data_IF_284126621328
#
_entry.id   IF_284126621328
#
_cell.length_a   1.000
_cell.length_b   1.000
_cell.length_c   1.000
_cell.angle_alpha   90.00
_cell.angle_beta   90.00
_cell.angle_gamma   90.00
#
_symmetry.space_group_name_H-M   'P 1'
#
loop_
_entity.id
_entity.type
_entity.pdbx_description
1 polymer ?
#
# COMPACT_ATOMS: atom_id res chain seq x y z
N UNK A 1 8.12 4.59 -3.20
CA UNK A 1 6.93 4.43 -3.35
C UNK A 1 7.19 2.68 -4.06
N UNK A 2 8.37 1.84 -4.37
CA UNK A 2 8.28 0.40 -4.55
C UNK A 2 7.61 -0.25 -3.92
N UNK A 3 7.77 0.16 -2.17
CA UNK A 3 7.10 -0.61 -1.26
C UNK A 3 5.67 -0.53 -1.28
N UNK A 4 5.10 0.92 -1.04
CA UNK A 4 3.69 1.09 -1.83
C UNK A 4 3.42 0.26 -2.54
N UNK A 5 3.63 0.50 -3.84
CA UNK A 5 3.41 -0.39 -4.88
C UNK A 5 3.09 -1.74 -4.57
N UNK A 6 4.19 -2.19 -4.33
CA UNK A 6 4.35 -4.02 -4.27
C UNK A 6 3.81 -4.67 -3.32
N UNK A 7 3.31 -4.10 -1.71
CA UNK A 7 2.71 -4.46 -0.72
C UNK A 7 1.43 -4.04 -0.39
N UNK A 8 1.13 -2.75 -1.10
CA UNK A 8 -0.14 -2.17 -0.97
C UNK A 8 -1.02 -2.04 -2.18
N UNK A 9 -0.44 -1.65 -3.11
CA UNK A 9 -1.11 -1.20 -4.35
C UNK A 9 -1.47 -2.44 -5.09
N UNK A 10 -0.83 -3.36 -5.13
CA UNK A 10 -0.31 -4.12 -6.59
C UNK A 10 -1.62 -5.64 -5.76
N UNK A 11 -1.16 -5.80 -4.99
CA UNK A 11 -2.18 -6.83 -4.12
C UNK A 11 -3.55 -6.87 -4.33
N UNK A 12 -4.17 -5.06 -4.60
CA UNK A 12 -5.83 -5.07 -4.03
C UNK A 12 -6.00 -4.78 -5.90
N UNK A 13 -4.85 -4.02 -6.69
CA UNK A 13 -4.99 -4.17 -8.45
C UNK A 13 -5.68 -5.79 -8.91
N UNK A 14 -3.85 -6.50 -8.40
CA UNK A 14 -4.21 -8.48 -9.16
C UNK A 14 -5.17 -8.87 -8.19
N UNK A 15 -5.35 -8.68 -7.10
CA UNK A 15 -6.17 -10.12 -6.32
C UNK A 15 -5.15 -11.21 -6.19
N UNK A 16 -5.64 -12.14 -5.57
CA UNK A 16 -4.66 -13.52 -4.96
C UNK A 16 -3.79 -14.11 -6.46
N UNK A 17 -4.99 -14.27 -7.71
CA UNK A 17 -4.33 -14.85 -8.51
C UNK A 17 -3.38 -14.02 -9.21
N UNK A 18 -3.49 -13.23 -9.79
CA UNK A 18 -2.97 -11.85 -9.89
C UNK A 18 -1.07 -11.88 -9.51
N UNK A 19 -1.35 -11.77 -8.14
CA UNK A 19 0.06 -11.78 -7.34
C UNK A 19 0.55 -13.01 -7.45
N UNK A 20 0.15 -14.67 -7.49
CA UNK A 20 0.70 -15.41 -7.85
C UNK A 20 1.76 -15.73 -8.82
N UNK A 21 0.33 -14.98 -10.17
CA UNK A 21 1.46 -14.77 -11.25
C UNK A 21 2.16 -13.36 -11.51
N UNK A 22 2.79 -12.82 -10.65
CA UNK A 22 3.78 -12.27 -9.93
C UNK A 22 4.92 -12.67 -8.89
N UNK A 23 4.37 -13.57 -8.24
CA UNK A 23 5.92 -14.83 -7.56
C UNK A 23 6.20 -13.48 -6.70
N UNK A 24 7.33 -14.56 -5.96
CA UNK A 24 8.27 -14.05 -5.05
C UNK A 24 9.43 -13.30 -5.51
N UNK A 25 9.92 -11.88 -4.92
CA UNK A 25 11.45 -11.70 -5.41
C UNK A 25 12.39 -12.69 -5.16
N UNK A 26 12.99 -13.65 -5.90
CA UNK A 26 14.24 -14.75 -6.08
C UNK A 26 15.68 -13.59 -6.29
N UNK A 27 15.52 -12.01 -6.68
CA UNK A 27 16.85 -11.99 -6.55
C UNK A 27 16.98 -10.70 -7.75
N UNK A 28 17.62 -9.78 -7.60
CA UNK A 28 18.25 -9.22 -9.36
C UNK A 28 18.71 -10.50 -10.06
N UNK A 29 18.29 -10.04 -11.56
CA UNK A 29 18.97 -10.95 -12.50
C UNK A 29 19.31 -9.76 -13.93
N UNK A 30 20.13 -9.53 -14.18
CA UNK A 30 20.88 -8.87 -15.35
C UNK A 30 20.33 -9.07 -16.25
N UNK A 31 19.96 -10.53 -17.21
CA UNK A 31 19.42 -10.96 -18.28
C UNK A 31 17.79 -10.48 -18.21
N UNK A 32 17.30 -10.02 -17.25
CA UNK A 32 15.85 -9.39 -17.23
C UNK A 32 16.18 -8.33 -17.60
N UNK A 33 15.22 -7.96 -19.44
CA UNK A 33 15.24 -6.55 -19.55
C UNK A 33 14.06 -6.00 -18.87
N UNK A 34 14.11 -4.62 -17.75
CA UNK A 34 12.93 -4.48 -17.64
C UNK A 34 12.31 -2.91 -17.83
N UNK A 35 12.83 -2.97 -19.04
CA UNK A 35 11.86 -1.96 -20.03
C UNK A 35 10.61 -1.97 -20.01
N UNK A 36 9.96 -1.04 -20.13
CA UNK A 36 8.16 -0.83 -20.36
C UNK A 36 7.88 -1.62 -21.50
N UNK A 37 7.11 -2.45 -21.39
CA UNK A 37 6.35 -2.94 -22.81
C UNK A 37 5.39 -2.40 -23.43
N UNK A 38 5.24 -2.13 -25.08
CA UNK A 38 4.06 -1.51 -25.69
C UNK A 38 2.89 -1.78 -24.95
N UNK A 39 2.29 -2.82 -24.81
CA UNK A 39 1.14 -3.42 -24.84
C UNK A 39 1.18 -2.99 -22.79
N UNK A 40 1.95 -3.09 -22.18
CA UNK A 40 1.75 -2.53 -20.66
C UNK A 40 0.98 -1.47 -20.72
N UNK A 41 2.77 -0.11 -21.39
CA UNK A 41 2.01 1.58 -21.42
C UNK A 41 1.26 1.88 -22.01
N UNK A 42 0.54 1.14 -23.31
CA UNK A 42 -0.28 1.65 -24.16
C UNK A 42 -1.67 0.86 -24.25
N UNK A 43 -1.92 0.10 -23.38
CA UNK A 43 -2.91 -0.56 -23.05
C UNK A 43 -3.59 -0.76 -21.67
N UNK A 44 -2.74 -2.28 -21.08
CA UNK A 44 -3.22 -2.68 -19.69
C UNK A 44 -3.08 -1.92 -18.48
N UNK A 45 -1.85 -0.62 -18.17
CA UNK A 45 -1.71 -0.18 -17.38
C UNK A 45 -3.14 1.23 -17.73
N UNK A 46 -3.76 1.35 -18.83
CA UNK A 46 -5.18 1.96 -19.17
C UNK A 46 -6.32 1.86 -18.53
N UNK A 47 -6.58 0.77 -17.86
CA UNK A 47 -7.48 -0.31 -16.83
C UNK A 47 -7.90 1.06 -16.12
N UNK A 48 -7.00 1.51 -15.53
CA UNK A 48 -7.12 2.81 -14.43
C UNK A 48 -8.34 3.83 -14.70
N UNK A 49 -8.48 4.09 -15.89
CA UNK A 49 -9.43 4.87 -16.59
C UNK A 49 -11.01 4.44 -16.43
N UNK A 50 -11.14 3.39 -16.20
CA UNK A 50 -12.65 2.72 -15.95
C UNK A 50 -12.62 2.82 -14.36
N UNK A 51 -11.82 3.39 -13.51
CA UNK A 51 -12.15 3.82 -12.47
C UNK A 51 -12.17 4.96 -11.51
N UNK A 52 -12.20 6.09 -12.83
CA UNK A 52 -12.26 7.49 -12.46
C UNK A 52 -13.45 7.96 -12.50
N UNK A 53 -13.85 8.24 -11.15
CA UNK A 53 -15.37 9.48 -11.07
C UNK A 53 -15.53 10.25 -11.77
N UNK A 54 -16.69 10.72 -11.73
CA UNK A 54 -16.80 11.97 -13.09
C UNK A 54 -16.68 13.25 -12.36
N UNK A 55 -16.52 13.33 -10.84
CA UNK A 55 -16.36 14.10 -9.31
C UNK A 55 -15.27 14.04 -8.56
N UNK A 56 -14.23 15.28 -8.86
CA UNK A 56 -13.14 15.28 -7.44
C UNK A 56 -13.61 15.86 -6.47
N UNK A 57 -14.00 14.84 -5.62
CA UNK A 57 -14.51 15.32 -4.10
C UNK A 57 -13.58 15.86 -3.32
N UNK A 58 -14.14 17.03 -3.11
CA UNK A 58 -13.65 18.09 -1.57
C UNK A 58 -13.84 18.06 -0.73
N UNK A 59 -13.21 17.69 0.80
CA UNK A 59 -13.52 17.89 2.04
C UNK A 59 -13.21 18.81 2.78
N UNK A 60 -14.03 19.29 3.67
CA UNK A 60 -13.14 20.07 5.11
C UNK A 60 -12.70 19.05 6.22
N UNK A 61 -12.60 19.76 7.51
CA UNK A 61 -11.66 19.08 8.16
C UNK A 61 -12.67 18.19 8.78
N UNK A 62 -13.88 18.34 8.72
CA UNK A 62 -15.23 17.65 9.59
C UNK A 62 -15.53 16.72 8.81
N UNK A 63 -14.89 16.17 7.11
CA UNK A 63 -15.25 15.48 6.38
C UNK A 63 -16.55 15.39 5.65
N UNK A 64 -17.07 16.63 5.68
CA UNK A 64 -18.11 17.20 4.54
C UNK A 64 -17.77 17.75 3.68
N UNK A 65 -18.29 18.38 2.25
CA UNK A 65 -18.29 19.16 1.16
C UNK A 65 -17.73 20.34 1.69
N UNK A 66 -16.72 21.14 1.11
CA UNK A 66 -16.36 21.97 1.41
C UNK A 66 -17.32 23.49 0.91
N UNK A 67 -17.60 24.62 1.23
CA UNK A 67 -18.50 25.60 0.85
C UNK A 67 -18.36 25.67 -0.90
N UNK A 68 -17.37 25.75 -1.48
CA UNK A 68 -17.13 25.47 -2.78
C UNK A 68 -17.66 24.58 -3.74
N UNK A 69 -18.47 23.22 -2.84
CA UNK A 69 -18.78 22.16 -3.49
C UNK A 69 -17.96 20.71 -4.09
N UNK A 70 -17.99 20.05 -4.68
CA UNK A 70 -16.98 19.45 -5.28
C UNK A 70 -16.87 19.58 -6.59
N UNK A 71 -15.43 19.03 -7.39
CA UNK A 71 -15.62 19.53 -9.33
C UNK A 71 -16.42 18.58 -9.72
N UNK A 72 -16.83 19.06 -11.28
CA UNK A 72 -16.93 18.34 -12.29
C UNK A 72 -15.63 18.09 -12.89
N UNK A 73 -14.82 16.48 -12.98
CA UNK A 73 -13.59 16.47 -13.57
C UNK A 73 -13.36 17.23 -14.66
N UNK A 74 -14.05 17.62 -15.73
CA UNK A 74 -13.44 18.23 -16.89
C UNK A 74 -13.25 19.83 -16.63
N UNK A 75 -13.98 20.36 -15.01
CA UNK A 75 -13.03 21.37 -14.96
C UNK A 75 -11.62 21.66 -13.99
N UNK A 76 -11.36 19.93 -13.54
CA UNK A 76 -10.06 20.18 -12.50
C UNK A 76 -9.00 19.54 -13.63
N UNK A 77 -9.19 19.32 -14.95
CA UNK A 77 -7.69 18.88 -15.99
C UNK A 77 -7.25 20.40 -16.60
N UNK A 78 -6.25 20.89 -16.03
CA UNK A 78 -5.35 21.67 -15.93
C UNK A 78 -5.90 22.79 -15.31
N UNK A 79 -6.50 22.43 -14.41
CA UNK A 79 -6.96 23.75 -13.51
C UNK A 79 -5.82 24.11 -11.89
N UNK A 80 -4.56 24.61 -11.92
CA UNK A 80 -3.67 24.65 -10.95
C UNK A 80 -4.22 25.53 -10.17
N UNK A 81 -5.02 26.34 -10.59
CA UNK A 81 -5.42 27.80 -9.87
C UNK A 81 -6.79 27.71 -8.58
N UNK A 82 -6.98 26.37 -8.83
CA UNK A 82 -8.44 25.02 -8.27
C UNK A 82 -7.37 25.43 -6.72
N UNK A 83 -6.21 24.89 -6.39
CA UNK A 83 -5.67 24.43 -5.09
C UNK A 83 -5.22 25.63 -4.44
N UNK A 84 -4.87 26.42 -5.41
CA UNK A 84 -4.79 28.59 -4.71
C UNK A 84 -5.87 28.64 -4.13
N UNK A 85 -7.02 28.48 -5.04
CA UNK A 85 -8.24 29.44 -4.25
C UNK A 85 -9.42 28.49 -4.15
N UNK A 86 -9.38 26.93 -3.88
CA UNK A 86 -10.21 26.24 -2.90
C UNK A 86 -9.79 25.53 -1.96
N UNK A 87 -8.64 26.16 -1.09
CA UNK A 87 -8.26 25.39 0.14
C UNK A 87 -7.38 24.38 -0.11
N UNK A 88 -6.07 24.42 -1.17
CA UNK A 88 -5.10 23.66 -0.78
C UNK A 88 -5.13 22.04 -1.91
N UNK A 89 -4.07 21.33 -1.13
CA UNK A 89 -4.26 20.14 -1.59
C UNK A 89 -5.16 19.10 -0.30
N UNK A 90 -4.91 19.82 0.69
CA UNK A 90 -5.96 19.38 1.78
C UNK A 90 -7.91 18.64 1.31
N UNK A 91 -8.68 19.62 1.23
CA UNK A 91 -9.33 18.73 0.74
C UNK A 91 -9.28 17.58 -0.26
N UNK A 92 -8.91 17.71 -1.07
CA UNK A 92 -8.63 16.85 -3.09
C UNK A 92 -8.38 15.55 -1.86
N UNK A 93 -7.45 15.82 -0.86
CA UNK A 93 -6.99 14.55 -0.05
C UNK A 93 -7.19 13.67 0.62
N UNK A 94 -8.52 14.52 1.29
CA UNK A 94 -9.82 13.89 2.13
C UNK A 94 -10.63 13.21 1.43
N UNK A 95 -10.64 13.97 0.24
CA UNK A 95 -11.83 13.65 -0.86
C UNK A 95 -11.33 12.21 -1.02
N UNK A 96 -9.93 12.30 -1.75
CA UNK A 96 -9.64 10.60 -2.46
C UNK A 96 -9.44 9.64 -1.30
N UNK A 97 -8.94 9.63 0.28
CA UNK A 97 -8.94 8.80 1.25
C UNK A 97 -10.56 8.43 1.28
N UNK A 98 -11.35 9.33 1.12
CA UNK A 98 -13.26 9.22 1.86
C UNK A 98 -13.90 8.91 0.73
N UNK A 99 -13.90 9.18 -0.68
CA UNK A 99 -15.08 8.95 -1.27
C UNK A 99 -14.81 7.73 -1.95
N UNK A 100 -13.80 7.08 -2.09
CA UNK A 100 -13.57 5.83 -3.12
C UNK A 100 -13.41 6.29 -4.99
N UNK A 101 -13.41 5.16 -5.27
CA UNK A 101 -12.99 4.88 -7.22
C UNK A 101 -14.72 4.79 -7.42
N UNK A 102 -14.52 5.07 -9.08
CA UNK A 102 -15.60 4.23 -9.65
C UNK A 102 -15.76 2.63 -9.93
N UNK A 103 -16.98 2.17 -9.38
CA UNK A 103 -16.76 0.72 -9.43
C UNK A 103 -16.70 0.25 -11.03
N UNK A 104 -15.78 -0.37 -11.29
CA UNK A 104 -15.57 -1.20 -12.91
C UNK A 104 -16.88 -1.27 -13.85
N UNK A 105 -17.52 -1.92 -12.76
CA UNK A 105 -18.86 -2.80 -13.11
C UNK A 105 -19.82 -2.50 -14.12
N UNK A 106 -19.70 -0.83 -13.54
CA UNK A 106 -20.89 0.24 -14.04
C UNK A 106 -20.46 0.00 -15.85
N UNK A 107 -21.45 0.16 -16.28
CA UNK A 107 -22.21 0.30 -17.67
C UNK A 107 -22.72 2.07 -18.35
N UNK A 108 -21.98 3.05 -19.08
CA UNK A 108 -21.31 2.08 -19.90
C UNK A 108 -19.75 2.28 -18.88
N UNK A 109 -18.43 1.24 -19.28
CA UNK A 109 -17.17 1.09 -18.77
C UNK A 109 -16.58 2.73 -18.03
N UNK A 110 -16.55 3.73 -18.51
CA UNK A 110 -15.84 4.77 -18.80
C UNK A 110 -17.09 5.80 -18.69
N UNK A 111 -16.92 7.36 -17.81
CA UNK A 111 -17.97 7.82 -17.19
C UNK A 111 -17.70 9.24 -18.54
N UNK A 112 -19.66 9.86 -18.66
CA UNK A 112 -19.25 11.02 -19.99
C UNK A 112 -18.36 12.20 -19.79
N UNK A 113 -17.35 12.26 -18.46
CA UNK A 113 -16.54 13.77 -18.35
C UNK A 113 -15.24 12.91 -18.72
N UNK A 114 -15.01 11.75 -19.40
CA UNK A 114 -13.94 11.04 -19.99
C UNK A 114 -13.93 11.11 -21.74
N UNK A 115 -15.59 10.66 -22.17
CA UNK A 115 -15.71 10.54 -23.26
C UNK A 115 -16.07 11.45 -24.19
N UNK A 116 -17.09 12.20 -23.28
CA UNK A 116 -17.71 13.20 -24.10
C UNK A 116 -17.09 15.04 -23.68
N UNK A 117 -16.30 14.76 -22.57
CA UNK A 117 -15.61 16.26 -22.08
C UNK A 117 -14.69 15.77 -21.60
N UNK A 118 -13.85 15.38 -22.57
CA UNK A 118 -11.95 15.05 -21.84
C UNK A 118 -11.34 16.37 -22.68
N UNK A 119 -11.08 17.21 -21.73
CA UNK A 119 -10.14 18.63 -21.71
C UNK A 119 -11.06 19.53 -22.63
N UNK A 120 -12.11 19.55 -22.27
CA UNK A 120 -13.17 20.29 -22.48
C UNK A 120 -13.18 21.83 -22.35
N UNK A 121 -12.29 22.24 -21.06
CA UNK A 121 -11.35 23.51 -20.87
C UNK A 121 -10.21 23.77 -21.28
N UNK A 122 -9.32 22.84 -21.96
CA UNK A 122 -8.22 23.15 -22.07
C UNK A 122 -7.82 22.76 -23.98
N UNK A 123 -9.37 22.12 -24.61
CA UNK A 123 -9.29 22.38 -25.96
C UNK A 123 -10.14 22.77 -26.63
N UNK A 124 -10.27 23.34 -28.10
CA UNK A 124 -11.23 24.02 -28.77
C UNK A 124 -12.60 22.79 -28.82
N UNK A 125 -12.18 21.16 -28.91
CA UNK A 125 -13.18 20.56 -29.22
C UNK A 125 -12.72 19.16 -27.58
N UNK A 126 -13.88 18.85 -27.08
CA UNK A 126 -13.63 18.17 -26.12
C UNK A 126 -13.53 16.58 -26.94
N UNK A 127 -12.42 15.68 -26.22
CA UNK A 127 -12.03 14.14 -26.99
C UNK A 127 -13.21 13.24 -26.36
N UNK A 128 -12.92 12.28 -26.30
CA UNK A 128 -13.10 10.86 -26.40
C UNK A 128 -11.76 9.78 -25.71
N UNK A 129 -11.65 10.01 -24.60
CA UNK A 129 -10.78 9.05 -23.62
C UNK A 129 -10.61 7.57 -24.13
N UNK A 130 -11.64 6.98 -24.31
CA UNK A 130 -11.92 5.83 -24.84
C UNK A 130 -11.88 5.36 -25.99
N UNK A 131 -12.14 5.85 -26.81
CA UNK A 131 -11.76 6.38 -28.39
C UNK A 131 -10.32 6.41 -28.81
N UNK A 132 -9.83 7.27 -28.39
CA UNK A 132 -8.57 7.99 -27.61
C UNK A 132 -7.65 6.83 -27.46
N UNK A 133 -7.62 5.87 -26.42
CA UNK A 133 -7.26 4.69 -26.27
C UNK A 133 -7.09 3.55 -27.19
N UNK A 134 -8.01 3.45 -27.99
CA UNK A 134 -8.32 2.36 -28.74
C UNK A 134 -7.39 2.64 -30.27
N UNK A 135 -7.38 3.98 -30.67
CA UNK A 135 -6.87 4.51 -31.79
C UNK A 135 -5.18 4.94 -31.55
N UNK A 136 -5.02 4.85 -30.13
CA UNK A 136 -3.72 4.89 -29.59
C UNK A 136 -3.08 3.40 -29.97
N UNK A 137 -3.84 2.63 -29.54
CA UNK A 137 -3.64 1.06 -29.44
C UNK A 137 -2.90 0.64 -31.17
N UNK A 138 -3.85 1.32 -31.81
CA UNK A 138 -3.80 0.90 -33.38
C UNK A 138 -2.65 1.90 -34.03
N UNK A 139 -2.52 2.87 -33.71
CA UNK A 139 -0.67 4.16 -34.31
C UNK A 139 0.13 3.38 -33.36
N UNK A 140 0.20 2.66 -32.01
CA UNK A 140 1.16 1.69 -31.64
C UNK A 140 1.69 0.44 -32.18
N UNK A 141 0.44 -0.23 -32.67
CA UNK A 141 0.72 -1.66 -34.06
C UNK A 141 0.48 -2.49 -32.77
N UNK A 142 -0.49 -2.23 -31.73
CA UNK A 142 -0.77 -3.23 -30.63
C UNK A 142 -1.36 -4.27 -31.82
N UNK A 143 -0.86 -5.59 -31.05
CA UNK A 143 -1.70 -6.94 -31.84
C UNK A 143 -3.14 -6.88 -30.84
N UNK A 144 -4.28 -8.10 -31.52
CA UNK A 144 -5.58 -7.61 -31.15
C UNK A 144 -5.60 -8.04 -29.45
N UNK A 145 -6.15 -8.23 -28.92
CA UNK A 145 -6.93 -8.83 -27.61
C UNK A 145 -6.34 -10.02 -27.53
N UNK A 146 -7.06 -10.74 -28.70
CA UNK A 146 -6.79 -12.25 -28.72
C UNK A 146 -5.34 -13.21 -28.66
N UNK A 147 -4.54 -12.29 -29.36
CA UNK A 147 -3.18 -12.33 -29.40
C UNK A 147 -2.79 -12.42 -28.00
N UNK A 148 -2.71 -11.42 -26.98
CA UNK A 148 -2.52 -11.47 -25.74
C UNK A 148 -3.32 -12.42 -24.90
N UNK A 149 -4.54 -12.55 -25.07
CA UNK A 149 -5.33 -13.45 -24.24
C UNK A 149 -4.52 -15.06 -24.37
N UNK A 150 -5.21 -15.59 -25.70
CA UNK A 150 -4.76 -16.91 -26.22
C UNK A 150 -3.49 -17.21 -25.99
N UNK A 151 -2.44 -16.44 -26.71
CA UNK A 151 -1.32 -16.92 -27.25
C UNK A 151 -0.32 -16.53 -25.88
N UNK A 152 -0.41 -15.52 -25.80
CA UNK A 152 0.77 -15.12 -24.70
C UNK A 152 0.39 -15.36 -23.00
N UNK A 153 -0.71 -15.19 -22.62
CA UNK A 153 -1.20 -15.66 -21.35
C UNK A 153 -1.95 -16.82 -21.52
N UNK A 154 -1.69 -17.65 -22.64
CA UNK A 154 -2.65 -18.91 -22.91
C UNK A 154 -3.90 -19.19 -22.06
N UNK A 155 -4.94 -18.51 -21.88
CA UNK A 155 -6.45 -18.44 -21.17
C UNK A 155 -7.38 -19.29 -22.31
N UNK A 156 -7.16 -19.81 -22.99
CA UNK A 156 -8.07 -20.51 -23.77
C UNK A 156 -7.59 -21.93 -24.44
N UNK A 157 -8.62 -22.90 -25.08
CA UNK A 157 -8.10 -23.94 -25.64
C UNK A 157 -7.53 -23.59 -27.17
N UNK A 158 -7.71 -22.92 -27.85
CA UNK A 158 -7.15 -23.10 -29.03
C UNK A 158 -6.07 -21.27 -28.82
N UNK A 159 -5.06 -21.15 -29.83
CA UNK A 159 -4.31 -19.85 -29.67
C UNK A 159 -4.98 -18.76 -31.00
N UNK A 160 -6.00 -19.45 -31.62
CA UNK A 160 -6.45 -18.17 -32.13
C UNK A 160 -8.36 -18.45 -32.30
N UNK A 161 -9.27 -18.12 -31.79
CA UNK A 161 -10.24 -17.89 -31.50
C UNK A 161 -11.10 -17.78 -32.98
N UNK A 162 -11.89 -18.40 -33.17
CA UNK A 162 -12.47 -17.73 -34.35
C UNK A 162 -14.43 -17.56 -34.36
N UNK A 163 -14.55 -17.91 -33.21
CA UNK A 163 -16.15 -17.38 -32.06
C UNK A 163 -15.98 -16.99 -31.11
N UNK A 164 -16.71 -15.49 -31.28
CA UNK A 164 -17.05 -14.93 -29.75
C UNK A 164 -17.41 -15.87 -28.62
N UNK A 165 -18.36 -17.00 -29.06
CA UNK A 165 -18.45 -17.59 -27.87
C UNK A 165 -17.10 -18.52 -27.30
N UNK A 166 -15.86 -18.09 -27.91
CA UNK A 166 -14.85 -18.53 -26.73
C UNK A 166 -14.52 -17.63 -26.21
N UNK A 167 -15.07 -16.75 -26.00
CA UNK A 167 -14.42 -15.49 -24.83
C UNK A 167 -15.35 -15.16 -23.65
N UNK A 168 -16.92 -16.23 -24.00
CA UNK A 168 -17.63 -16.82 -22.45
C UNK A 168 -16.89 -16.91 -21.62
N UNK A 169 -16.23 -17.41 -21.25
CA UNK A 169 -15.20 -17.89 -19.94
C UNK A 169 -14.41 -16.57 -19.54
N UNK A 170 -14.57 -15.50 -20.15
CA UNK A 170 -13.93 -13.74 -19.40
C UNK A 170 -14.64 -12.73 -19.87
N UNK A 171 -15.49 -13.17 -20.56
CA UNK A 171 -16.27 -11.92 -20.70
C UNK A 171 -17.83 -12.84 -20.48
N UNK A 172 -18.59 -12.94 -19.67
CA UNK A 172 -19.98 -13.82 -19.37
C UNK A 172 -21.10 -12.82 -19.52
N UNK A 173 -21.05 -11.46 -19.89
CA UNK A 173 -22.35 -10.80 -20.16
C UNK A 173 -22.48 -10.93 -22.13
N UNK A 174 -23.95 -11.28 -21.75
CA UNK A 174 -23.87 -10.99 -23.80
C UNK A 174 -24.44 -10.27 -24.65
N UNK A 175 -24.96 -9.40 -23.85
CA UNK A 175 -25.05 -7.66 -24.63
C UNK A 175 -23.39 -7.19 -25.15
N UNK A 176 -22.48 -7.76 -24.27
CA UNK A 176 -21.14 -7.27 -24.30
C UNK A 176 -20.15 -7.91 -25.41
N UNK A 177 -20.85 -9.29 -25.73
CA UNK A 177 -20.18 -10.43 -26.52
C UNK A 177 -21.24 -9.64 -28.49
N UNK A 178 -22.19 -9.64 -27.72
CA UNK A 178 -23.21 -8.80 -28.99
C UNK A 178 -22.42 -7.48 -29.90
N UNK A 179 -22.24 -6.80 -28.97
CA UNK A 179 -21.61 -5.41 -28.73
C UNK A 179 -20.41 -5.86 -29.65
N UNK A 180 -19.40 -6.24 -29.20
CA UNK A 180 -18.03 -6.83 -29.89
C UNK A 180 -18.27 -7.70 -31.19
N UNK A 181 -19.34 -8.34 -31.41
CA UNK A 181 -19.71 -8.90 -32.34
C UNK A 181 -19.91 -8.12 -33.86
N UNK A 182 -20.88 -7.03 -33.43
CA UNK A 182 -21.01 -5.75 -34.22
C UNK A 182 -20.46 -5.29 -34.77
N UNK A 183 -19.53 -4.01 -34.02
CA UNK A 183 -18.74 -3.48 -34.33
C UNK A 183 -17.52 -4.04 -35.10
N UNK A 184 -16.69 -5.49 -34.31
CA UNK A 184 -15.60 -5.73 -34.58
C UNK A 184 -15.52 -7.09 -36.20
N UNK A 185 -16.43 -7.31 -36.28
CA UNK A 185 -17.03 -8.87 -37.10
C UNK A 185 -16.59 -10.14 -36.64
N UNK A 186 -15.24 -9.67 -36.32
CA UNK A 186 -14.28 -11.30 -35.77
C UNK A 186 -13.47 -11.29 -34.64
N UNK A 187 -13.51 -12.10 -33.84
CA UNK A 187 -13.02 -11.59 -32.35
C UNK A 187 -11.15 -11.51 -32.32
N UNK A 188 -10.63 -11.74 -33.43
CA UNK A 188 -9.54 -11.69 -33.62
C UNK A 188 -9.32 -10.26 -33.82
N UNK A 189 -9.81 -9.28 -34.05
CA UNK A 189 -9.97 -7.40 -34.28
C UNK A 189 -10.49 -6.85 -33.57
N UNK A 190 -10.73 -7.13 -32.24
CA UNK A 190 -10.88 -6.42 -31.00
C UNK A 190 -9.41 -6.00 -30.15
N UNK A 191 -9.28 -4.62 -30.23
CA UNK A 191 -8.52 -3.97 -29.66
C UNK A 191 -8.27 -4.38 -28.24
N UNK A 192 -7.23 -4.36 -27.60
CA UNK A 192 -6.03 -5.04 -26.64
C UNK A 192 -7.19 -4.28 -25.61
N UNK A 193 -7.30 -2.89 -25.83
CA UNK A 193 -7.86 -2.18 -24.91
C UNK A 193 -9.05 -2.66 -24.39
N UNK A 194 -10.03 -2.08 -25.36
CA UNK A 194 -11.59 -2.65 -24.89
C UNK A 194 -11.94 -3.81 -25.08
N UNK A 195 -11.00 -4.84 -25.26
CA UNK A 195 -11.27 -6.29 -24.71
C UNK A 195 -10.75 -6.88 -23.51
N UNK A 196 -9.43 -5.87 -22.59
CA UNK A 196 -9.22 -6.13 -21.41
C UNK A 196 -10.01 -5.27 -20.47
N UNK A 197 -10.84 -4.24 -20.98
CA UNK A 197 -11.46 -3.67 -19.47
C UNK A 197 -12.73 -4.63 -19.61
N UNK A 198 -13.42 -5.11 -20.78
CA UNK A 198 -14.43 -5.74 -20.80
C UNK A 198 -14.34 -7.22 -20.27
N UNK A 199 -13.16 -7.48 -19.95
CA UNK A 199 -13.31 -8.71 -18.99
C UNK A 199 -13.86 -8.64 -17.69
N UNK A 200 -14.62 -9.60 -17.53
CA UNK A 200 -15.30 -10.05 -15.99
C UNK A 200 -13.45 -9.92 -15.45
N UNK A 201 -13.69 -9.06 -13.75
CA UNK A 201 -13.07 -9.51 -12.61
C UNK A 201 -12.21 -10.53 -12.47
N UNK A 202 -10.85 -10.79 -12.14
CA UNK A 202 -10.52 -11.45 -11.45
C UNK A 202 -11.03 -11.20 -9.99
N UNK A 203 -11.39 -12.74 -9.39
CA UNK A 203 -12.10 -12.58 -7.56
C UNK A 203 -10.98 -11.73 -7.06
N UNK A 204 -11.45 -10.52 -6.23
CA UNK A 204 -10.96 -9.11 -4.99
C UNK A 204 -10.09 -8.25 -6.01
N UNK A 205 -10.09 -8.69 -7.47
CA UNK A 205 -8.90 -7.99 -8.31
C UNK A 205 -9.63 -6.76 -8.46
N UNK A 206 -8.93 -6.04 -9.21
CA UNK A 206 -9.40 -4.56 -10.27
C UNK A 206 -9.31 -4.90 -11.82
N UNK A 207 -8.84 -5.86 -12.35
CA UNK A 207 -8.37 -6.04 -13.34
C UNK A 207 -8.77 -7.60 -13.74
N UNK A 208 -9.08 -7.91 -15.06
CA UNK A 208 -9.73 -9.49 -15.39
C UNK A 208 -8.47 -9.85 -15.77
N UNK A 209 -8.76 -11.40 -16.32
CA UNK A 209 -7.23 -12.26 -16.19
C UNK A 209 -5.89 -11.76 -17.33
N UNK A 210 -6.44 -11.00 -18.57
CA UNK A 210 -5.48 -10.65 -20.10
C UNK A 210 -4.69 -9.69 -19.18
N UNK A 211 -5.61 -8.38 -18.70
CA UNK A 211 -4.40 -7.69 -18.13
C UNK A 211 -3.69 -7.69 -16.65
N UNK A 212 -4.20 -8.49 -15.59
CA UNK A 212 -3.73 -9.13 -14.47
C UNK A 212 -2.55 -9.99 -15.24
N UNK A 213 -2.74 -10.72 -16.56
CA UNK A 213 -1.24 -11.53 -16.50
C UNK A 213 -0.04 -10.26 -17.01
N UNK A 214 -0.52 -9.11 -17.97
CA UNK A 214 0.17 -8.41 -18.54
C UNK A 214 0.93 -7.51 -17.47
N UNK A 215 0.19 -7.12 -16.61
CA UNK A 215 0.30 -6.12 -15.29
C UNK A 215 1.68 -7.12 -14.62
N UNK A 216 1.26 -7.96 -14.17
CA UNK A 216 1.90 -9.06 -13.35
C UNK A 216 3.60 -9.25 -14.20
N UNK A 217 3.54 -9.41 -15.34
CA UNK A 217 4.56 -9.88 -16.27
C UNK A 217 5.81 -8.34 -15.89
N UNK A 218 4.71 -7.39 -16.42
CA UNK A 218 5.89 -6.01 -16.26
C UNK A 218 6.06 -5.49 -15.01
N UNK A 219 5.72 -5.58 -14.00
CA UNK A 219 6.06 -5.73 -12.63
C UNK A 219 6.86 -7.19 -12.07
N UNK A 220 6.91 -7.93 -12.64
CA UNK A 220 7.98 -9.01 -11.87
C UNK A 220 9.24 -8.12 -12.45
N UNK A 221 9.00 -7.77 -14.03
CA UNK A 221 10.11 -7.42 -15.00
C UNK A 221 11.00 -6.20 -14.04
N UNK A 222 10.65 -5.22 -14.00
CA UNK A 222 10.59 -4.39 -13.22
C UNK A 222 11.03 -4.39 -12.03
N UNK A 223 10.62 -5.31 -10.78
CA UNK A 223 11.36 -5.70 -9.83
C UNK A 223 12.43 -6.51 -10.08
N UNK A 224 12.57 -7.39 -11.06
CA UNK A 224 13.98 -8.43 -10.93
C UNK A 224 14.93 -7.83 -11.61
N UNK A 225 14.95 -7.24 -12.66
CA UNK A 225 15.54 -6.42 -13.46
C UNK A 225 16.03 -4.78 -13.17
N UNK A 226 15.67 -4.56 -11.90
CA UNK A 226 16.29 -3.44 -11.13
C UNK A 226 17.45 -3.63 -10.42
N UNK A 227 18.53 -3.11 -10.55
CA UNK A 227 19.70 -3.54 -9.56
C UNK A 227 19.52 -2.59 -7.73
N UNK A 228 18.87 -1.82 -8.04
CA UNK A 228 18.69 -0.76 -6.79
C UNK A 228 17.23 -0.87 -6.53
N UNK A 229 16.22 -2.01 -6.55
CA UNK A 229 15.19 -2.41 -6.24
C UNK A 229 15.34 -2.52 -4.27
N UNK A 230 14.61 -2.10 -3.77
CA UNK A 230 14.64 -1.79 -2.39
C UNK A 230 15.24 -3.34 -1.34
N UNK A 231 14.22 -4.07 -1.97
CA UNK A 231 14.71 -5.39 -1.04
C UNK A 231 15.92 -6.35 -1.58
N UNK A 232 17.38 -5.25 -2.84
CA UNK A 232 18.22 -6.17 -3.40
C UNK A 232 19.17 -5.66 -2.27
N UNK A 233 19.94 -7.21 -2.14
CA UNK A 233 21.22 -7.04 -1.13
C UNK A 233 22.14 -6.03 -1.58
N UNK A 234 22.72 -5.70 -0.37
CA UNK A 234 23.45 -3.74 -0.53
C UNK A 234 23.05 -2.87 -0.20
N UNK A 235 21.97 -2.71 -0.75
CA UNK A 235 20.61 -1.73 -1.41
C UNK A 235 20.11 -0.95 0.37
N UNK A 236 19.79 -1.93 0.82
CA UNK A 236 19.57 -1.52 2.30
C UNK A 236 20.19 -2.31 3.42
N UNK A 237 20.47 -2.05 4.28
CA UNK A 237 21.13 -2.68 5.56
C UNK A 237 19.74 -3.26 6.10
N UNK A 238 19.46 -4.74 6.96
CA UNK A 238 18.51 -5.22 7.37
C UNK A 238 17.65 -4.61 8.26
N UNK A 239 18.10 -3.20 9.09
CA UNK A 239 17.45 -2.33 10.10
C UNK A 239 16.87 -1.63 8.83
N UNK A 240 17.59 -0.59 8.11
CA UNK A 240 16.51 0.10 7.16
C UNK A 240 15.70 -0.52 6.15
N UNK A 241 16.21 -1.86 6.29
CA UNK A 241 14.91 -2.93 5.24
C UNK A 241 13.45 -2.82 6.18
N UNK A 242 13.54 -2.98 7.60
CA UNK A 242 12.58 -3.62 8.73
C UNK A 242 11.84 -2.06 8.81
N UNK A 243 12.48 -0.96 9.09
CA UNK A 243 12.07 0.29 9.00
C UNK A 243 11.18 0.60 7.81
N UNK A 244 11.74 0.33 6.59
CA UNK A 244 10.65 0.29 5.07
C UNK A 244 9.52 -0.48 5.63
N UNK A 245 9.68 -1.71 6.00
CA UNK A 245 8.59 -2.80 6.15
C UNK A 245 7.54 -2.35 6.75
N UNK A 246 7.97 -1.52 7.45
CA UNK A 246 6.98 -1.23 8.65
C UNK A 246 6.24 -0.40 8.29
N UNK A 247 4.76 -0.29 9.23
CA UNK A 247 3.88 0.94 8.49
C UNK A 247 4.35 2.22 8.69
N UNK A 248 5.37 2.31 9.02
CA UNK A 248 6.26 3.99 8.96
C UNK A 248 6.57 4.30 7.41
N UNK A 249 6.60 3.69 6.26
CA UNK A 249 6.09 3.95 4.91
C UNK A 249 4.59 4.08 4.05
N UNK A 250 3.95 3.74 5.02
CA UNK A 250 2.25 3.75 4.31
C UNK A 250 1.79 4.83 3.36
N UNK A 251 1.12 5.13 2.54
CA UNK A 251 0.43 6.44 2.29
C UNK A 251 -0.03 6.92 2.70
N UNK A 252 -0.61 6.82 3.94
CA UNK A 252 -1.63 7.03 4.86
C UNK A 252 -0.79 7.62 5.86
N UNK A 253 0.42 7.53 6.30
CA UNK A 253 1.86 8.18 7.39
C UNK A 253 2.14 9.78 6.07
N UNK A 254 2.50 9.12 4.87
CA UNK A 254 3.27 9.70 4.43
C UNK A 254 1.90 10.86 3.99
N UNK A 255 0.71 10.99 3.68
CA UNK A 255 -0.48 12.09 3.93
C UNK A 255 -0.06 12.51 5.34
N UNK A 256 -0.09 11.90 6.34
CA UNK A 256 -0.54 12.51 8.12
C UNK A 256 1.19 13.44 7.80
N UNK A 257 2.27 13.12 7.19
CA UNK A 257 3.25 13.97 7.61
C UNK A 257 3.35 15.16 6.71
N UNK A 258 2.66 15.30 5.53
CA UNK A 258 2.95 16.29 4.32
C UNK A 258 1.29 17.13 4.07
N UNK A 259 0.61 16.85 4.97
CA UNK A 259 -0.43 17.86 4.54
C UNK A 259 -0.79 18.35 6.14
N UNK A 260 -1.37 19.94 5.21
CA UNK A 260 -1.75 20.86 6.90
C UNK A 260 -2.42 20.67 7.89
N UNK A 261 -3.83 20.06 7.90
CA UNK A 261 -4.67 19.85 8.69
C UNK A 261 -5.43 18.29 8.49
N UNK A 262 -4.87 17.72 8.11
CA UNK A 262 -5.09 15.97 8.14
C UNK A 262 -4.67 15.18 9.62
N UNK A 263 -5.23 15.12 10.09
CA UNK A 263 -4.91 14.70 11.60
C UNK A 263 -5.14 13.29 11.54
N UNK A 264 -6.64 12.68 10.59
CA UNK A 264 -7.81 11.75 11.18
C UNK A 264 -7.18 10.93 9.29
N UNK A 265 -6.69 9.44 9.27
CA UNK A 265 -7.03 9.19 7.95
C UNK A 265 -7.36 7.36 8.25
N UNK A 266 -7.80 6.62 6.54
CA UNK A 266 -7.64 5.60 6.83
C UNK A 266 -6.38 4.60 7.17
N UNK A 267 -6.52 3.22 7.60
CA UNK A 267 -5.17 2.82 8.36
C UNK A 267 -4.17 2.34 6.59
N UNK A 268 -5.06 2.18 5.78
CA UNK A 268 -5.06 1.58 4.57
C UNK A 268 -5.31 2.48 3.59
N UNK A 269 -4.79 3.85 2.53
CA UNK A 269 -5.50 4.36 1.99
C UNK A 269 -5.38 4.35 0.81
N UNK A 270 -5.27 3.27 0.57
CA UNK A 270 -6.21 2.46 -1.09
C UNK A 270 -7.52 1.63 -0.32
N UNK A 271 -7.80 1.44 0.75
CA UNK A 271 -8.95 0.98 1.44
C UNK A 271 -9.81 1.92 1.39
N UNK A 272 -11.13 2.48 0.90
CA UNK A 272 -12.26 3.31 0.92
C UNK A 272 -12.88 2.96 2.67
N UNK A 273 -13.04 3.89 3.46
CA UNK A 273 -13.73 3.95 4.74
C UNK A 273 -15.30 3.52 4.45
N UNK A 274 -16.03 2.98 5.23
CA UNK A 274 -17.22 3.42 5.02
C UNK A 274 -18.18 4.15 6.03
N UNK A 275 -17.25 4.61 6.89
CA UNK A 275 -17.35 5.86 7.67
C UNK A 275 -16.76 6.42 8.67
N UNK A 276 -16.90 7.33 8.71
CA UNK A 276 -15.71 8.46 9.48
C UNK A 276 -15.39 8.32 10.49
N UNK A 277 -16.16 7.27 11.64
CA UNK A 277 -15.36 6.61 12.45
C UNK A 277 -14.44 5.63 12.05
N UNK A 278 -14.33 4.95 10.79
CA UNK A 278 -13.44 4.18 10.45
C UNK A 278 -12.16 4.82 10.35
N UNK A 279 -12.05 5.93 10.17
CA UNK A 279 -11.14 7.00 10.04
C UNK A 279 -9.71 6.75 11.48
N UNK A 280 -8.81 6.58 11.92
CA UNK A 280 -7.43 6.67 13.19
C UNK A 280 -7.11 7.79 12.89
N UNK A 281 -6.21 8.30 13.56
CA UNK A 281 -5.88 9.29 14.25
C UNK A 281 -4.09 8.81 13.68
N UNK A 282 -3.53 10.33 13.27
CA UNK A 282 -2.39 10.15 12.62
C UNK A 282 -1.38 9.37 13.55
N UNK A 283 -1.24 9.85 14.92
CA UNK A 283 -0.85 9.11 16.00
C UNK A 283 -0.60 8.06 15.94
N UNK A 284 -1.77 7.09 15.61
CA UNK A 284 -1.50 5.97 15.65
C UNK A 284 -1.02 5.10 14.40
N UNK A 285 -0.54 5.97 13.55
CA UNK A 285 0.58 5.37 12.43
C UNK A 285 1.51 5.86 12.86
N UNK A 286 2.53 4.75 13.23
CA UNK A 286 3.58 4.47 13.12
C UNK A 286 4.91 6.17 12.31
N UNK A 287 5.54 6.73 12.63
CA UNK A 287 6.77 7.29 12.03
C UNK A 287 7.57 6.38 11.58
N UNK A 288 8.20 6.50 10.06
CA UNK A 288 9.65 5.83 9.75
C UNK A 288 10.60 6.70 10.50
N UNK A 289 11.43 5.86 11.55
CA UNK A 289 12.77 5.21 12.31
C UNK A 289 13.82 6.10 11.30
N UNK A 290 14.16 7.27 10.97
CA UNK A 290 15.18 7.16 10.21
C UNK A 290 16.54 7.63 11.11
N UNK A 291 16.66 7.18 12.52
CA UNK A 291 17.94 6.92 13.03
C UNK A 291 18.48 6.07 12.44
N UNK A 292 18.32 4.80 11.80
CA UNK A 292 18.73 3.55 11.58
C UNK A 292 19.62 4.22 10.07
N UNK A 293 20.05 4.97 9.72
CA UNK A 293 20.37 5.66 8.33
C UNK A 293 21.62 6.82 9.06
N UNK A 294 21.38 7.11 9.90
CA UNK A 294 23.07 7.77 11.28
C UNK A 294 23.89 7.12 10.77
N UNK A 295 25.24 7.48 9.62
CA UNK A 295 26.23 7.25 9.85
C UNK A 295 27.08 7.51 10.95
N UNK A 296 27.94 6.85 11.68
CA UNK A 296 28.63 7.17 12.84
C UNK A 296 29.78 7.85 12.13
N UNK A 297 30.78 8.78 12.12
CA UNK A 297 31.90 9.32 11.31
C UNK A 297 33.17 8.28 12.29
N UNK A 298 33.88 7.53 11.16
CA UNK A 298 34.80 6.44 11.75
C UNK A 298 35.84 7.68 12.18
N UNK A 299 36.26 7.63 13.53
CA UNK A 299 37.65 7.93 13.84
C UNK A 299 38.58 7.58 13.34
N UNK A 300 39.08 7.95 12.19
CA UNK A 300 40.88 7.32 11.50
C UNK A 300 41.64 8.06 12.73
N UNK A 301 42.21 7.43 13.31
CA UNK A 301 43.43 7.48 14.38
C UNK A 301 43.31 6.84 15.22
N UNK A 302 44.12 5.63 15.03
CA UNK A 302 45.29 5.13 15.69
C UNK A 302 45.49 4.79 17.31
N UNK A 303 45.16 4.07 18.05
CA UNK A 303 45.12 3.55 19.14
C UNK A 303 44.65 4.60 20.57
N UNK A 304 43.62 3.74 21.24
CA UNK A 304 43.52 4.15 22.66
C UNK A 304 42.83 3.36 23.08
N UNK A 305 42.75 2.41 24.16
CA UNK A 305 41.79 1.22 25.23
C UNK A 305 40.95 2.23 25.84
N UNK A 306 40.13 3.17 25.57
CA UNK A 306 39.22 3.88 25.83
C UNK A 306 38.20 4.18 24.87
N UNK A 307 37.24 3.26 24.33
CA UNK A 307 36.24 3.60 24.08
C UNK A 307 34.78 3.64 24.91
N UNK A 308 34.32 4.97 25.69
CA UNK A 308 32.82 5.19 25.92
C UNK A 308 32.14 5.34 24.43
N UNK A 309 30.95 4.39 24.56
CA UNK A 309 30.17 4.49 23.99
C UNK A 309 28.82 5.11 23.81
N UNK A 310 28.67 6.85 23.18
CA UNK A 310 27.73 7.39 23.71
C UNK A 310 26.21 6.59 22.64
N UNK A 311 25.16 6.91 23.61
CA UNK A 311 24.24 6.39 22.90
C UNK A 311 22.98 7.38 22.72
N UNK A 312 22.18 7.07 22.21
CA UNK A 312 20.68 7.76 21.52
C UNK A 312 19.72 7.37 22.03
N UNK A 313 18.72 8.61 22.64
CA UNK A 313 17.94 8.33 23.56
C UNK A 313 16.94 8.87 22.15
N UNK A 314 15.25 8.35 22.47
CA UNK A 314 14.16 7.97 21.67
C UNK A 314 13.53 9.30 21.00
N UNK A 315 14.17 10.16 21.51
CA UNK A 315 14.36 12.10 21.42
C UNK A 315 15.48 12.42 20.54
N UNK A 316 16.15 11.72 20.01
CA UNK A 316 17.40 11.77 19.00
C UNK A 316 18.29 12.67 19.73
N UNK A 317 18.78 13.11 20.72
CA UNK A 317 19.93 13.40 21.65
C UNK A 317 20.95 12.46 21.58
N UNK A 318 22.48 12.82 21.08
CA UNK A 318 23.31 12.46 21.35
C UNK A 318 24.20 12.97 22.81
N UNK A 319 24.11 11.68 24.07
CA UNK A 319 24.69 12.74 25.43
C UNK A 319 25.76 11.70 25.65
N UNK A 320 27.27 12.22 26.07
CA UNK A 320 28.76 11.49 26.58
C UNK A 320 28.41 10.27 27.48
N UNK A 321 28.93 9.35 27.65
CA UNK A 321 28.53 8.66 28.84
C UNK A 321 29.53 8.88 30.32
N UNK A 322 29.90 9.95 30.33
CA UNK A 322 30.43 10.54 31.55
C UNK A 322 29.23 11.23 32.29
N UNK A 323 28.50 11.46 31.71
CA UNK A 323 27.11 12.27 32.60
C UNK A 323 26.33 10.66 32.83
N UNK A 324 26.56 9.18 32.27
CA UNK A 324 26.03 8.51 32.62
C UNK A 324 27.01 8.05 34.48
N UNK A 325 28.53 8.03 34.26
CA UNK A 325 29.00 7.56 35.76
C UNK A 325 29.03 7.71 36.79
N UNK A 326 28.38 9.33 36.55
CA UNK A 326 28.18 10.51 37.72
C UNK A 326 26.76 10.30 38.18
N UNK A 327 25.82 9.88 37.67
CA UNK A 327 24.78 9.66 37.88
C UNK A 327 24.54 7.83 37.72
N UNK A 328 25.31 7.13 37.61
CA UNK A 328 25.48 5.76 38.15
C UNK A 328 26.14 5.51 40.04
N UNK A 329 27.39 6.34 39.73
CA UNK A 329 27.81 6.28 41.20
C UNK A 329 27.04 6.80 41.71
N UNK A 330 26.58 7.79 41.65
CA UNK A 330 24.89 8.39 42.67
C UNK A 330 23.78 7.10 42.87
N UNK A 331 23.36 6.42 41.41
CA UNK A 331 22.03 5.87 41.74
C UNK A 331 23.13 4.00 42.11
N UNK A 332 23.69 3.95 41.73
CA UNK A 332 24.57 2.75 42.76
C UNK A 332 24.64 2.43 44.05
N UNK A 333 24.87 3.75 44.58
CA UNK A 333 24.95 3.76 46.30
C UNK A 333 23.63 3.93 47.05
N UNK A 334 22.64 4.42 46.40
CA UNK A 334 20.87 4.35 46.27
C UNK A 334 20.61 3.24 46.30
N UNK A 335 20.45 1.83 44.90
CA UNK A 335 20.41 1.14 45.01
C UNK A 335 20.86 0.10 45.58
N UNK A 336 22.09 -0.06 46.09
CA UNK A 336 22.83 -0.80 46.72
C UNK A 336 22.14 -1.03 48.30
N UNK A 337 21.70 0.54 49.02
CA UNK A 337 21.31 0.79 50.03
C UNK A 337 19.84 0.24 50.38
N UNK A 338 18.80 0.22 49.13
CA UNK A 338 17.16 0.00 48.48
C UNK A 338 17.88 -1.84 48.19
N UNK A 339 18.71 -2.47 47.90
CA UNK A 339 18.12 -3.67 47.32
C UNK A 339 18.84 -4.37 48.93
N UNK A 340 19.69 -3.42 49.82
CA UNK A 340 19.85 -4.03 50.93
C UNK A 340 19.25 -4.55 51.90
N UNK A 341 17.99 -3.57 51.77
CA UNK A 341 16.78 -3.27 52.64
C UNK A 341 15.75 -4.42 51.78
N UNK A 342 15.12 -3.84 50.53
CA UNK A 342 14.61 -5.16 49.99
C UNK A 342 14.81 -6.56 50.66
N UNK A 343 16.11 -7.29 50.34
CA UNK A 343 17.16 -8.20 50.65
C UNK A 343 16.65 -8.56 51.91
N UNK A 344 16.63 -7.45 52.76
CA UNK A 344 16.33 -7.90 54.33
C UNK A 344 14.79 -8.14 54.94
N UNK A 345 13.93 -7.36 53.73
CA UNK A 345 12.44 -7.58 53.98
C UNK A 345 12.17 -8.41 53.45
N UNK A 346 12.38 -9.22 52.24
CA UNK A 346 12.16 -10.11 51.56
C UNK A 346 12.82 -11.58 52.98
N UNK A 347 13.57 -11.43 53.21
CA UNK A 347 13.73 -12.42 54.38
C UNK A 347 12.72 -12.50 55.54
N UNK A 348 12.67 -11.81 55.90
CA UNK A 348 11.31 -11.71 56.91
C UNK A 348 10.29 -12.26 56.24
N UNK A 349 10.04 -11.60 55.24
CA UNK A 349 8.46 -11.82 54.61
C UNK A 349 8.41 -13.45 54.45
N UNK A 350 9.57 -14.10 53.85
CA UNK A 350 9.77 -15.25 53.58
C UNK A 350 9.72 -16.54 54.69
N UNK A 351 9.97 -15.96 56.28
CA UNK A 351 9.97 -16.48 57.63
C UNK A 351 8.66 -16.35 57.49
N UNK A 352 8.22 -15.10 57.57
CA UNK A 352 6.37 -15.34 57.95
C UNK A 352 5.83 -15.92 57.52
N UNK A 353 5.93 -16.49 55.79
CA UNK A 353 5.18 -17.50 55.29
C UNK A 353 5.60 -18.75 55.73
N UNK A 354 6.67 -19.34 56.12
CA UNK A 354 7.25 -20.34 56.17
C UNK A 354 6.33 -20.52 57.97
N UNK A 355 5.94 -19.94 58.60
CA UNK A 355 5.38 -19.73 60.08
C UNK A 355 3.98 -19.71 59.58
N UNK A 356 3.62 -19.31 58.37
CA UNK A 356 2.00 -19.17 58.16
C UNK A 356 1.66 -20.66 57.90
N UNK A 357 2.68 -21.12 57.12
CA UNK A 357 2.46 -22.19 56.05
C UNK A 357 2.70 -23.32 57.40
N UNK A 358 3.20 -23.50 58.17
CA UNK A 358 3.25 -24.52 59.66
C UNK A 358 2.13 -24.52 60.32
N UNK A 359 1.89 -23.46 60.49
CA UNK A 359 0.14 -23.21 61.36
C UNK A 359 -0.49 -23.30 60.56
N UNK A 360 -0.86 -23.36 59.23
CA UNK A 360 -1.92 -23.84 58.30
C UNK A 360 -2.31 -25.07 58.47
N UNK A 361 -1.04 -26.14 58.01
CA UNK A 361 -0.61 -27.66 58.51
C UNK A 361 -0.88 -27.97 59.92
N UNK A 362 -0.77 -27.35 60.95
CA UNK A 362 -1.51 -27.72 62.47
C UNK A 362 -2.60 -27.40 62.47
N UNK A 363 -3.48 -26.30 61.60
CA UNK A 363 -4.66 -26.41 61.86
C UNK A 363 -5.91 -27.13 60.98
N UNK A 364 -4.84 -28.19 59.59
CA UNK A 364 -5.67 -29.11 59.18
C UNK A 364 -5.01 -30.53 59.72
N UNK A 365 -4.31 -30.38 60.50
CA UNK A 365 -4.11 -32.15 61.50
C UNK A 365 -5.49 -31.72 62.56
N UNK A 366 -5.51 -30.99 63.39
CA UNK A 366 -6.56 -30.76 63.97
C UNK A 366 -7.97 -30.81 63.48
N UNK A 367 -8.16 -30.15 62.27
CA UNK A 367 -9.37 -30.39 61.40
C UNK A 367 -9.51 -31.66 61.50
N UNK A 368 -8.16 -32.67 60.72
CA UNK A 368 -8.18 -34.04 60.80
C UNK A 368 -8.95 -34.52 61.55
N UNK A 369 -8.06 -34.55 63.27
CA UNK A 369 -8.45 -35.27 64.34
C UNK A 369 -10.23 -34.82 64.56
N UNK A 370 -10.08 -33.58 64.25
CA UNK A 370 -11.81 -33.38 64.56
C UNK A 370 -12.93 -33.80 63.50
N UNK A 371 -12.50 -34.70 62.42
CA UNK A 371 -13.39 -35.05 61.79
C UNK A 371 -13.35 -36.46 61.44
N UNK A 372 -12.75 -36.89 62.70
CA UNK A 372 -12.52 -38.44 63.04
C UNK A 372 -12.86 -38.98 64.06
N UNK A 373 -13.99 -37.71 64.90
CA UNK A 373 -14.89 -38.46 65.92
C UNK A 373 -16.28 -37.95 65.85
#
# INVERSE_FOLDING_TARGET
>A
MQAITYRSWLPIVLGNDGMKLLGTYDGYDDQINPTISNEFATAAMRFGHTMVPPVVFRLNENWETIDQGHLLLHQAFFAPDRLLKDGGMDPILRGLLFNGIRDRTRSPSLNSELTERLFAMAHELALDLAALNVQRGRDHGLPGYTEYAYKVCGLGSSAYPNSFNELKPRITKPHILEGLRRVYGHPGNIDLFTGGILEDLLPDARVGPTFACIIAEQFRKLRSGDRFWYEAPGVFSSAQLAEIKRTGSSLSRIICENSDNITKVPENAFIRPNRKQDLIDCNRISRLNLAVWKECPFTSGFLSAHHGTAYITDIGKLEPTESLLLRRNRRDTTITENISTEILNNHNTTEQLAKLSKRIKQLEDQLFILLKK
#
